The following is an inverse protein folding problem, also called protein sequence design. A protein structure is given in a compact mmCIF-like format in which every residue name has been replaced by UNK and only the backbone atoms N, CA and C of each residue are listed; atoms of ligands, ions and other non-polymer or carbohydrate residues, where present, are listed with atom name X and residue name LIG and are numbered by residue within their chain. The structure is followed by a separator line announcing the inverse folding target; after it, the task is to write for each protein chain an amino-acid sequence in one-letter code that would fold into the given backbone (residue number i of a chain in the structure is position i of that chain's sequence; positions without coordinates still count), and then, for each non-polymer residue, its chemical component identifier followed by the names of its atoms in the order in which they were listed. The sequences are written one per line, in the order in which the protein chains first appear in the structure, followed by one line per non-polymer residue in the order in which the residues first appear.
data_IF_363107720770
#
_entry.id   IF_363107720770
#
_cell.length_a   1.000
_cell.length_b   1.000
_cell.length_c   1.000
_cell.angle_alpha   90.00
_cell.angle_beta   90.00
_cell.angle_gamma   90.00
#
_symmetry.space_group_name_H-M   'P 1'
#
loop_
_entity.id
_entity.type
_entity.pdbx_description
1 polymer ?
#
# COMPACT_ATOMS: atom_id res chain seq x y z
N UNK A 1 -5.03 -2.22 49.95
CA UNK A 1 -4.64 -3.37 48.70
C UNK A 1 -4.81 -3.41 47.40
N UNK A 2 -3.50 -2.24 46.82
CA UNK A 2 -3.81 -2.43 45.28
C UNK A 2 -3.48 -3.60 44.12
N UNK A 3 -4.62 -4.12 43.73
CA UNK A 3 -4.13 -5.62 43.05
C UNK A 3 -3.25 -4.81 41.43
N UNK A 4 -2.43 -4.89 41.54
CA UNK A 4 -1.84 -4.34 40.56
C UNK A 4 -2.34 -5.15 39.04
N UNK A 5 -3.10 -4.60 38.27
CA UNK A 5 -3.59 -4.79 36.57
C UNK A 5 -2.69 -5.53 36.34
N UNK A 6 -2.22 -6.99 36.53
CA UNK A 6 -1.06 -7.74 35.82
C UNK A 6 -1.62 -7.63 34.35
N UNK A 7 -1.30 -7.13 33.32
CA UNK A 7 -1.34 -7.34 32.04
C UNK A 7 -2.46 -6.27 31.15
N UNK A 8 -2.32 -4.71 31.82
CA UNK A 8 -2.28 -3.52 31.36
C UNK A 8 -1.72 -2.60 31.25
N UNK A 9 -1.53 -1.92 30.03
CA UNK A 9 -0.20 -0.89 29.87
C UNK A 9 -1.20 0.59 29.14
N UNK A 10 -0.30 1.35 30.07
CA UNK A 10 -1.03 2.73 30.00
C UNK A 10 -0.79 3.09 27.92
N UNK A 11 -2.22 3.59 27.65
CA UNK A 11 -1.99 4.25 25.96
C UNK A 11 -0.61 4.98 26.52
N UNK A 12 -0.69 5.75 26.74
CA UNK A 12 0.95 6.51 26.61
C UNK A 12 2.14 5.43 26.93
N UNK A 13 2.16 4.46 27.47
CA UNK A 13 3.43 3.40 28.02
C UNK A 13 3.54 3.17 26.31
N UNK A 14 2.07 2.43 25.53
CA UNK A 14 1.82 1.64 24.71
C UNK A 14 2.42 2.57 22.95
N UNK A 15 2.10 3.63 23.48
CA UNK A 15 2.58 4.59 22.51
C UNK A 15 4.19 5.06 22.07
N UNK A 16 4.66 4.76 22.93
CA UNK A 16 6.08 4.97 23.30
C UNK A 16 7.17 3.77 22.96
N UNK A 17 6.11 2.50 23.68
CA UNK A 17 6.36 1.21 22.60
C UNK A 17 6.50 1.38 21.24
N UNK A 18 4.91 1.74 20.64
CA UNK A 18 4.99 1.84 19.16
C UNK A 18 6.03 2.97 18.28
N UNK A 19 6.54 3.96 19.07
CA UNK A 19 7.17 4.99 18.55
C UNK A 19 8.53 4.10 18.39
N UNK A 20 9.71 3.28 19.35
CA UNK A 20 10.51 2.96 19.54
C UNK A 20 10.91 1.77 18.42
N UNK A 21 9.46 0.85 18.07
CA UNK A 21 9.47 -0.12 16.54
C UNK A 21 9.51 0.67 15.12
N UNK A 22 9.53 2.38 15.22
CA UNK A 22 9.36 3.45 14.20
C UNK A 22 7.68 2.87 13.89
N UNK A 23 7.14 3.33 14.68
CA UNK A 23 5.66 3.55 14.32
C UNK A 23 5.55 5.18 14.18
N UNK A 24 4.46 5.32 12.96
CA UNK A 24 4.59 6.57 11.92
C UNK A 24 3.41 7.70 12.80
N UNK A 25 2.00 7.12 13.06
CA UNK A 25 1.13 7.64 13.63
C UNK A 25 1.43 8.69 14.75
N UNK A 26 1.04 9.51 15.17
CA UNK A 26 1.19 10.70 15.74
C UNK A 26 0.47 10.05 17.44
N UNK A 27 0.73 10.40 18.32
CA UNK A 27 -0.18 10.34 19.35
C UNK A 27 -1.50 10.79 19.97
N UNK A 28 -1.92 11.84 18.98
CA UNK A 28 -2.75 12.54 18.81
C UNK A 28 -4.19 11.82 18.07
N UNK A 29 -3.69 11.20 17.03
CA UNK A 29 -4.50 10.18 16.16
C UNK A 29 -4.54 9.04 17.04
N UNK A 30 -4.22 8.42 18.22
CA UNK A 30 -4.36 7.42 18.67
C UNK A 30 -5.34 7.90 19.88
N UNK A 31 -4.68 9.17 20.27
CA UNK A 31 -6.05 9.61 21.27
C UNK A 31 -7.57 9.78 20.89
N UNK A 32 -7.54 10.22 19.49
CA UNK A 32 -9.27 10.47 18.69
C UNK A 32 -9.44 9.15 18.28
N UNK A 33 -9.00 8.52 18.24
CA UNK A 33 -9.45 6.91 17.50
C UNK A 33 -9.69 6.08 18.82
N UNK A 34 -9.12 5.94 20.28
CA UNK A 34 -9.29 5.20 21.08
C UNK A 34 -10.99 6.01 22.12
N UNK A 35 -11.23 7.97 21.51
CA UNK A 35 -12.28 7.96 22.25
C UNK A 35 -13.55 7.82 21.46
N UNK A 36 -13.20 7.47 19.99
CA UNK A 36 -14.70 7.03 19.09
C UNK A 36 -14.93 5.88 18.89
N UNK A 37 -13.44 5.26 18.43
CA UNK A 37 -13.76 3.56 18.67
C UNK A 37 -12.75 2.39 19.37
N UNK A 38 -12.46 2.89 20.37
CA UNK A 38 -12.53 2.16 21.61
C UNK A 38 -10.86 1.16 21.17
N UNK A 39 -10.26 1.65 20.13
CA UNK A 39 -8.98 0.92 19.79
C UNK A 39 -8.06 2.25 19.42
N UNK A 40 -6.63 0.90 19.15
CA UNK A 40 -5.59 1.95 18.60
C UNK A 40 -5.24 1.06 17.21
N UNK A 41 -4.98 1.52 16.17
CA UNK A 41 -4.14 1.18 14.83
C UNK A 41 -2.58 1.43 15.13
N UNK A 42 -2.32 0.26 14.60
CA UNK A 42 -0.50 -0.29 14.59
C UNK A 42 -0.51 -0.25 13.04
N UNK A 43 -0.97 0.15 12.94
CA UNK A 43 -0.73 0.37 10.80
C UNK A 43 -1.01 -1.04 9.98
N UNK A 44 -0.49 -1.17 8.81
CA UNK A 44 -1.05 -2.39 7.51
C UNK A 44 -0.90 -3.87 8.68
N UNK A 45 -2.01 -4.27 8.19
CA UNK A 45 -2.13 -6.15 8.53
C UNK A 45 -1.33 -6.27 7.07
N UNK A 46 -0.81 -7.72 7.07
CA UNK A 46 -0.31 -8.72 6.28
C UNK A 46 -1.19 -8.85 4.86
N UNK A 47 -0.37 -9.19 3.69
CA UNK A 47 -0.61 -8.81 2.49
C UNK A 47 -1.42 -9.77 2.04
N UNK A 48 -1.86 -9.39 0.88
CA UNK A 48 -3.28 -9.98 -0.02
C UNK A 48 -4.33 -9.31 0.61
N UNK A 49 -4.90 -8.44 -0.45
CA UNK A 49 -5.71 -7.46 -0.54
C UNK A 49 -6.68 -6.68 0.76
N UNK A 50 -6.89 -5.09 0.71
CA UNK A 50 -7.64 -5.32 1.87
C UNK A 50 -7.24 -5.26 3.71
N UNK A 51 -6.00 -5.24 3.93
CA UNK A 51 -5.67 -6.10 4.79
C UNK A 51 -5.87 -5.29 5.83
N UNK A 52 -6.58 -5.34 6.45
CA UNK A 52 -7.37 -4.45 7.96
C UNK A 52 -6.63 -3.89 8.85
N UNK A 53 -6.10 -2.94 8.81
CA UNK A 53 -4.99 -2.34 9.80
C UNK A 53 -5.08 -3.27 11.19
N UNK A 54 -3.90 -3.76 11.91
CA UNK A 54 -4.13 -4.35 13.01
C UNK A 54 -4.34 -3.23 14.41
N UNK A 55 -5.49 -3.70 14.40
CA UNK A 55 -6.35 -2.99 15.93
C UNK A 55 -5.90 -3.51 17.18
N UNK A 56 -5.52 -2.91 18.23
CA UNK A 56 -5.93 -3.31 19.82
C UNK A 56 -6.86 -2.89 20.35
N UNK A 57 -7.36 -3.48 20.95
CA UNK A 57 -9.23 -2.81 22.17
C UNK A 57 -8.07 -2.22 22.91
N UNK A 58 -8.56 -1.02 23.22
CA UNK A 58 -8.56 0.03 24.64
C UNK A 58 -9.62 0.02 25.71
N UNK A 59 -9.11 -0.07 26.47
CA UNK A 59 -10.77 0.40 27.76
C UNK A 59 -10.43 1.56 28.62
N UNK A 60 -10.82 2.12 28.92
CA UNK A 60 -11.63 3.27 30.07
C UNK A 60 -11.50 2.37 31.48
N UNK A 61 -10.43 2.65 31.98
CA UNK A 61 -10.29 2.39 33.69
C UNK A 61 -9.64 3.79 34.28
N UNK A 62 -10.94 4.02 35.45
CA UNK A 62 -10.94 5.49 36.01
C UNK A 62 -10.68 6.48 35.90
N UNK A 63 -11.18 7.00 34.39
CA UNK A 63 -10.72 8.17 33.23
C UNK A 63 -9.66 7.88 32.55
N UNK A 64 -8.75 6.97 32.45
CA UNK A 64 -7.73 7.14 31.45
C UNK A 64 -7.54 5.37 30.82
N UNK A 65 -6.63 5.46 29.98
CA UNK A 65 -6.72 4.84 28.54
C UNK A 65 -5.57 3.42 29.07
N UNK A 66 -6.55 2.45 28.32
CA UNK A 66 -5.35 1.20 28.69
C UNK A 66 -5.47 0.17 27.65
N UNK A 67 -4.80 -0.53 27.49
CA UNK A 67 -4.66 -1.72 26.14
C UNK A 67 -3.89 -2.85 26.91
N UNK A 68 -4.49 -4.27 26.25
CA UNK A 68 -4.10 -5.59 27.30
C UNK A 68 -2.59 -5.39 26.79
N UNK A 69 -1.76 -5.79 27.87
CA UNK A 69 -0.51 -5.92 27.08
C UNK A 69 0.32 -7.35 26.13
N UNK A 70 -0.05 -8.44 26.34
CA UNK A 70 -0.30 -9.40 25.81
C UNK A 70 -0.71 -9.60 24.73
N UNK A 71 -2.02 -8.99 24.04
CA UNK A 71 -2.85 -8.41 22.61
C UNK A 71 -1.88 -7.28 22.12
N UNK A 72 -1.19 -6.65 22.51
CA UNK A 72 -0.54 -5.00 22.46
C UNK A 72 1.46 -5.76 21.99
N UNK A 73 1.49 -6.46 22.84
CA UNK A 73 2.81 -7.07 22.05
C UNK A 73 2.95 -7.95 20.81
N UNK A 74 1.63 -9.13 21.18
CA UNK A 74 1.43 -9.71 19.71
C UNK A 74 1.06 -9.06 18.31
N UNK A 75 0.68 -7.80 18.25
CA UNK A 75 -0.12 -6.96 17.36
C UNK A 75 1.25 -6.17 16.97
N UNK A 76 2.28 -5.53 17.65
CA UNK A 76 3.66 -5.16 17.31
C UNK A 76 4.41 -5.88 17.02
N UNK A 77 4.45 -7.14 17.18
CA UNK A 77 5.16 -7.86 16.24
C UNK A 77 4.47 -8.62 15.12
N UNK A 78 3.11 -8.71 15.12
CA UNK A 78 2.53 -9.30 13.58
C UNK A 78 3.02 -7.90 12.64
N UNK A 79 2.66 -6.69 13.01
CA UNK A 79 3.33 -5.37 12.34
C UNK A 79 4.42 -5.53 11.58
N UNK A 80 5.07 -5.30 12.75
CA UNK A 80 6.84 -5.72 12.21
C UNK A 80 6.85 -6.86 11.43
N UNK A 81 6.37 -7.62 11.21
CA UNK A 81 6.42 -9.10 10.17
C UNK A 81 6.02 -8.48 9.17
N UNK A 82 4.86 -8.19 9.13
CA UNK A 82 3.88 -7.42 7.91
C UNK A 82 4.87 -6.10 7.31
N UNK A 83 5.33 -5.39 7.63
CA UNK A 83 6.48 -4.19 6.89
C UNK A 83 8.10 -4.68 6.42
N UNK A 84 8.09 -6.27 7.66
CA UNK A 84 9.48 -6.89 6.72
C UNK A 84 9.57 -7.46 5.60
N UNK A 85 8.07 -7.99 5.78
CA UNK A 85 7.44 -8.48 4.09
C UNK A 85 7.28 -7.40 2.64
N UNK A 86 6.93 -6.92 3.28
CA UNK A 86 6.69 -5.68 2.12
C UNK A 86 7.92 -4.87 1.67
N UNK A 87 9.02 -4.64 2.79
CA UNK A 87 10.14 -4.64 2.81
C UNK A 87 11.00 -5.15 1.59
N UNK A 88 10.73 -6.70 1.87
CA UNK A 88 11.53 -7.94 0.96
C UNK A 88 10.95 -8.28 -0.28
N UNK A 89 9.57 -7.93 -0.68
CA UNK A 89 8.76 -7.47 -1.98
C UNK A 89 9.19 -6.82 -2.88
N UNK A 90 9.32 -5.27 -1.85
CA UNK A 90 9.81 -4.15 -2.66
C UNK A 90 10.99 -4.43 -3.24
N UNK A 91 12.18 -4.74 -2.16
CA UNK A 91 13.99 -5.29 -2.66
C UNK A 91 13.86 -6.23 -3.84
N UNK A 92 13.00 -7.37 -4.23
CA UNK A 92 11.97 -8.36 -4.96
C UNK A 92 12.20 -7.82 -6.32
N UNK A 93 11.22 -6.80 -6.21
CA UNK A 93 10.92 -5.78 -7.39
C UNK A 93 12.08 -5.16 -7.89
N UNK A 94 12.68 -4.57 -7.21
CA UNK A 94 14.22 -3.53 -7.47
C UNK A 94 14.77 -4.09 -8.40
N UNK A 95 14.54 -5.65 -7.74
CA UNK A 95 15.39 -6.49 -8.58
C UNK A 95 14.99 -7.44 -9.69
N UNK A 96 14.36 -7.04 -9.58
CA UNK A 96 13.54 -7.12 -11.55
C UNK A 96 13.14 -8.80 -11.34
N UNK A 97 12.33 -8.72 -9.97
CA UNK A 97 11.55 -10.36 -9.93
C UNK A 97 10.20 -9.74 -9.29
N UNK A 98 9.55 -10.43 -10.01
CA UNK A 98 7.70 -10.54 -9.96
C UNK A 98 7.45 -11.17 -8.49
N UNK A 99 6.58 -10.90 -8.03
CA UNK A 99 5.94 -12.27 -7.03
C UNK A 99 3.99 -12.35 -7.63
N UNK A 100 3.48 -12.99 -7.00
CA UNK A 100 1.86 -13.53 -7.56
C UNK A 100 1.83 -13.90 -8.97
N UNK A 101 0.63 -14.55 -8.93
CA UNK A 101 0.50 -15.05 -10.27
C UNK A 101 -0.29 -14.07 -11.18
N UNK A 102 -1.34 -14.44 -12.41
CA UNK A 102 -2.22 -13.64 -13.12
C UNK A 102 -2.67 -13.07 -12.36
N UNK A 103 -3.08 -11.53 -12.81
CA UNK A 103 -4.24 -10.95 -11.66
C UNK A 103 -3.93 -10.43 -10.30
N UNK A 104 -2.63 -11.05 -9.56
CA UNK A 104 -2.27 -11.08 -8.33
C UNK A 104 -2.26 -9.43 -7.95
N UNK A 105 -2.67 -8.91 -6.86
CA UNK A 105 -2.46 -7.36 -6.49
C UNK A 105 -1.10 -7.73 -5.24
N UNK A 106 -0.15 -7.72 -5.67
CA UNK A 106 0.95 -7.36 -4.95
C UNK A 106 1.48 -6.09 -4.37
N UNK A 107 1.37 -5.95 -3.08
CA UNK A 107 1.27 -4.80 -2.13
C UNK A 107 3.04 -4.33 -1.83
N UNK A 108 3.47 -3.28 -2.23
CA UNK A 108 5.07 -2.68 -1.85
C UNK A 108 5.23 -2.04 -1.09
N UNK A 109 6.37 -1.54 -0.25
CA UNK A 109 6.35 0.06 0.46
C UNK A 109 5.81 1.07 0.04
N UNK A 110 5.82 1.29 -1.35
CA UNK A 110 5.97 2.28 -1.87
C UNK A 110 4.21 2.34 -2.75
N UNK A 111 3.98 1.34 -2.77
CA UNK A 111 2.23 0.78 -3.53
C UNK A 111 1.83 -0.76 -3.46
N UNK A 112 1.79 -0.51 -5.16
CA UNK A 112 1.53 -2.09 -5.08
C UNK A 112 1.62 -2.43 -6.37
N UNK A 113 1.57 -3.43 -7.41
CA UNK A 113 1.65 -3.92 -8.68
C UNK A 113 0.84 -5.03 -8.99
N UNK A 114 0.58 -5.59 -9.95
CA UNK A 114 -0.52 -6.70 -10.72
C UNK A 114 -0.01 -6.81 -11.85
N UNK A 115 0.42 -7.97 -11.70
CA UNK A 115 0.91 -9.20 -12.84
C UNK A 115 -0.06 -9.08 -13.90
N UNK A 116 0.14 -9.11 -15.17
CA UNK A 116 -1.01 -9.04 -16.33
C UNK A 116 0.49 -9.50 -17.55
N UNK A 117 0.70 -10.91 -17.73
CA UNK A 117 1.73 -11.23 -18.83
C UNK A 117 1.02 -10.75 -20.37
N UNK A 118 2.13 -9.98 -21.22
CA UNK A 118 3.48 -9.74 -20.68
C UNK A 118 3.61 -8.41 -20.26
N UNK A 119 2.84 -7.65 -19.47
CA UNK A 119 3.07 -6.72 -18.65
C UNK A 119 2.26 -6.95 -17.35
N UNK A 120 3.06 -5.77 -16.07
CA UNK A 120 2.99 -5.70 -15.22
C UNK A 120 2.16 -4.08 -14.63
N UNK A 121 1.25 -4.02 -14.43
CA UNK A 121 0.79 -2.61 -13.67
C UNK A 121 1.67 -2.39 -12.22
N UNK A 122 2.03 -0.58 -12.65
CA UNK A 122 2.62 -0.42 -11.06
C UNK A 122 1.44 0.82 -10.61
N UNK A 123 1.35 0.68 -9.54
CA UNK A 123 1.24 2.20 -8.84
C UNK A 123 1.16 2.47 -7.82
N UNK A 124 1.64 3.96 -7.52
CA UNK A 124 2.35 4.80 -7.18
C UNK A 124 1.57 5.48 -6.35
N UNK A 125 0.84 6.12 -5.03
CA UNK A 125 0.10 6.85 -4.62
C UNK A 125 0.83 8.35 -4.72
N UNK A 126 2.27 8.65 -4.23
CA UNK A 126 3.52 9.82 -4.39
C UNK A 126 3.07 10.24 -5.65
N UNK A 127 3.32 9.42 -6.81
CA UNK A 127 2.89 9.23 -8.34
C UNK A 127 1.62 10.26 -8.57
N UNK A 128 0.45 9.81 -8.19
CA UNK A 128 -1.00 10.17 -7.98
C UNK A 128 -0.93 11.72 -7.86
N UNK A 129 -0.24 12.18 -6.52
CA UNK A 129 -0.39 13.25 -6.10
C UNK A 129 -0.21 14.20 -6.52
N UNK A 130 1.68 13.83 -7.15
CA UNK A 130 2.67 14.95 -8.26
C UNK A 130 1.47 14.74 -8.98
N UNK A 131 1.18 14.07 -10.36
CA UNK A 131 1.29 14.23 -11.43
C UNK A 131 0.36 13.86 -12.07
N UNK A 132 -0.95 13.39 -11.30
CA UNK A 132 -2.22 13.03 -11.24
C UNK A 132 -2.57 11.70 -11.77
N UNK A 133 -1.41 10.96 -12.05
CA UNK A 133 -1.49 9.52 -12.39
C UNK A 133 -0.43 8.70 -11.79
N UNK A 134 -0.93 7.55 -10.49
CA UNK A 134 0.05 6.55 -10.01
C UNK A 134 0.32 5.34 -10.90
N UNK A 135 -0.26 4.87 -12.17
CA UNK A 135 -0.65 3.97 -12.28
C UNK A 135 0.55 4.23 -13.65
N UNK A 136 1.04 2.96 -13.87
CA UNK A 136 2.21 2.93 -14.78
C UNK A 136 2.24 1.10 -15.25
N UNK A 137 2.13 1.06 -16.59
CA UNK A 137 2.53 -0.11 -17.37
C UNK A 137 4.20 -0.66 -17.66
N UNK A 138 4.57 -1.63 -16.84
CA UNK A 138 5.69 -1.89 -17.63
C UNK A 138 6.29 -3.52 -17.91
N UNK A 139 7.00 -3.76 -18.97
CA UNK A 139 7.16 -4.89 -19.21
C UNK A 139 7.76 -5.95 -18.50
N UNK A 140 7.48 -7.09 -18.49
CA UNK A 140 7.90 -8.10 -17.46
C UNK A 140 9.26 -8.55 -17.94
N UNK A 141 9.47 -8.92 -19.44
CA UNK A 141 11.14 -9.28 -19.87
C UNK A 141 11.99 -8.01 -19.51
N UNK A 142 11.94 -7.09 -19.86
CA UNK A 142 13.16 -5.95 -20.01
C UNK A 142 12.98 -4.86 -19.01
N UNK A 143 11.50 -4.71 -18.23
CA UNK A 143 11.24 -3.81 -17.45
C UNK A 143 11.40 -2.66 -18.29
N UNK A 144 11.46 -2.70 -19.19
CA UNK A 144 10.94 -0.89 -20.05
C UNK A 144 10.04 -0.44 -19.60
N UNK A 145 9.79 0.76 -20.02
CA UNK A 145 8.02 1.45 -19.51
C UNK A 145 7.21 0.66 -21.06
N UNK A 146 5.84 0.69 -20.41
CA UNK A 146 4.86 0.29 -21.92
C UNK A 146 4.56 1.45 -22.66
N UNK A 147 4.34 1.33 -23.79
CA UNK A 147 3.98 2.62 -24.91
C UNK A 147 2.61 2.11 -25.08
N UNK A 148 1.33 2.85 -25.39
CA UNK A 148 -0.09 2.59 -25.82
C UNK A 148 -0.06 3.32 -27.46
N UNK A 149 -0.61 2.01 -28.18
CA UNK A 149 -1.22 2.63 -29.50
C UNK A 149 -2.70 3.10 -29.02
N UNK A 150 -2.58 4.37 -30.14
CA UNK A 150 -4.26 4.00 -30.41
C UNK A 150 -4.71 4.06 -31.67
N UNK A 151 -6.09 3.77 -31.55
CA UNK A 151 -6.47 3.32 -32.91
C UNK A 151 -6.77 4.10 -34.06
N UNK A 152 -6.31 5.24 -34.19
CA UNK A 152 -6.04 6.55 -34.98
C UNK A 152 -4.48 7.18 -35.08
N UNK A 153 -3.95 7.18 -35.49
CA UNK A 153 -2.39 8.25 -35.83
C UNK A 153 -3.04 9.64 -35.59
N UNK A 154 -4.08 10.23 -35.78
CA UNK A 154 -4.37 11.15 -35.71
C UNK A 154 -4.64 11.68 -34.06
N UNK A 155 -4.39 10.65 -32.98
CA UNK A 155 -4.60 11.11 -31.67
C UNK A 155 -4.01 11.81 -31.13
N UNK A 156 -2.69 11.76 -31.54
CA UNK A 156 -1.32 12.78 -31.15
C UNK A 156 -0.91 14.21 -31.25
N UNK A 157 -2.51 14.47 -32.05
CA UNK A 157 -2.53 15.95 -32.50
C UNK A 157 -3.84 16.68 -32.08
N UNK A 158 -4.64 15.96 -30.85
CA UNK A 158 -5.29 16.51 -30.12
C UNK A 158 -5.30 16.91 -28.84
N UNK A 159 -4.13 17.28 -28.19
CA UNK A 159 -3.68 18.40 -27.29
C UNK A 159 -3.98 19.43 -27.89
N UNK A 160 -3.51 19.81 -29.12
CA UNK A 160 -3.51 21.15 -29.48
C UNK A 160 -4.87 21.77 -30.50
N UNK A 161 -5.85 20.96 -30.41
CA UNK A 161 -7.06 20.97 -30.88
C UNK A 161 -8.20 20.63 -30.37
N UNK A 162 -9.23 21.79 -29.77
CA UNK A 162 -10.50 21.01 -29.16
C UNK A 162 -11.77 21.36 -29.80
N UNK A 163 -12.40 20.44 -30.03
CA UNK A 163 -12.86 19.09 -29.56
C UNK A 163 -12.22 18.09 -30.25
N UNK A 164 -11.34 16.90 -29.67
CA UNK A 164 -11.20 16.43 -30.74
C UNK A 164 -12.49 15.25 -31.04
N UNK A 165 -12.68 15.11 -32.18
CA UNK A 165 -14.02 14.46 -32.45
C UNK A 165 -13.97 13.24 -33.04
N UNK A 166 -13.07 12.12 -32.34
CA UNK A 166 -13.04 10.77 -33.30
C UNK A 166 -12.10 10.14 -31.59
N UNK A 167 -12.72 8.91 -31.80
CA UNK A 167 -12.40 7.62 -30.82
C UNK A 167 -10.55 7.36 -30.95
N UNK A 168 -10.25 7.78 -29.82
CA UNK A 168 -8.96 8.22 -29.39
C UNK A 168 -8.55 7.01 -28.12
N UNK A 169 -9.82 5.91 -28.41
CA UNK A 169 -9.33 4.49 -27.21
C UNK A 169 -8.43 3.86 -27.67
N UNK A 170 -7.75 3.95 -26.53
CA UNK A 170 -6.00 2.89 -26.36
C UNK A 170 -6.39 1.69 -27.04
N UNK A 171 -5.97 0.88 -28.30
CA UNK A 171 -5.95 -0.21 -28.91
C UNK A 171 -4.85 -1.10 -28.80
N UNK A 172 -3.74 -1.16 -28.31
CA UNK A 172 -2.52 -2.02 -27.68
C UNK A 172 -1.74 -1.30 -26.62
N UNK A 173 -0.99 -1.92 -25.79
CA UNK A 173 0.42 -1.96 -25.21
C UNK A 173 1.43 -2.98 -26.10
N UNK A 174 2.62 -1.64 -25.58
CA UNK A 174 3.82 -1.79 -26.93
C UNK A 174 4.91 -1.76 -26.08
N UNK A 175 5.66 -2.65 -25.52
CA UNK A 175 7.03 -2.53 -24.94
C UNK A 175 8.13 -2.18 -26.30
N UNK A 176 9.06 -1.60 -26.81
CA UNK A 176 9.80 -0.75 -27.37
C UNK A 176 11.19 -1.79 -27.29
N UNK A 177 11.22 -2.39 -25.87
CA UNK A 177 12.44 -2.59 -26.32
C UNK A 177 12.65 -4.46 -26.33
N UNK A 178 11.66 -5.32 -26.30
CA UNK A 178 11.44 -6.51 -26.52
C UNK A 178 10.36 -6.87 -27.78
N UNK A 179 9.45 -5.84 -28.27
CA UNK A 179 8.39 -5.63 -29.05
C UNK A 179 7.03 -6.57 -28.68
N UNK A 180 7.01 -7.41 -27.27
CA UNK A 180 6.18 -7.45 -26.43
C UNK A 180 5.17 -6.83 -26.74
N UNK A 181 3.91 -7.15 -27.29
CA UNK A 181 2.50 -6.23 -27.69
C UNK A 181 0.61 -7.15 -27.14
N UNK A 182 0.01 -6.53 -26.98
CA UNK A 182 -1.12 -7.39 -25.93
C UNK A 182 -2.28 -6.02 -26.54
N UNK A 183 -3.35 -6.59 -27.38
CA UNK A 183 -4.11 -5.55 -27.46
C UNK A 183 -5.58 -5.43 -26.22
N UNK A 184 -5.71 -4.32 -26.61
CA UNK A 184 -6.89 -3.99 -25.49
C UNK A 184 -8.39 -3.58 -25.27
#
# INVERSE_FOLDING_TARGET
MLMFDAGRISLTDAYSRYELEGGQRPLSSWRARVREHSNVDLGAGRQFAEGEPTTVRAEKVSGRWFVDETGFTAALNETALARAELDSISVLYEQHELLGGPQDQVKTTWGWYIVSSPFHERYDPIAEYHRGSGSQHVCNACWAPVVYEHNQPECHRCRDWSPCGRNCTRSAMICLGCNARVGL
#
